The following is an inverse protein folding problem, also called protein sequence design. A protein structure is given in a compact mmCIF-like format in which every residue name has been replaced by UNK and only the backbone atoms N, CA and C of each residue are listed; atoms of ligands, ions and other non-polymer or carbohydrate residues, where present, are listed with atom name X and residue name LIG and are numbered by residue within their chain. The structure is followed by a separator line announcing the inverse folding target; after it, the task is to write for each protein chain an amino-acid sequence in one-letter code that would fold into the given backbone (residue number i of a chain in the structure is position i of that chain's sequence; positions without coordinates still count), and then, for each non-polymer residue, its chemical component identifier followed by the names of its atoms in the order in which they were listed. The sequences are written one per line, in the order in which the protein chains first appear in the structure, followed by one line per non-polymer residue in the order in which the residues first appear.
data_IF_437575966294
#
_entry.id   IF_437575966294
#
_cell.length_a   1.000
_cell.length_b   1.000
_cell.length_c   1.000
_cell.angle_alpha   90.00
_cell.angle_beta   90.00
_cell.angle_gamma   90.00
#
_symmetry.space_group_name_H-M   'P 1'
#
loop_
_entity.id
_entity.type
_entity.pdbx_description
1 polymer ?
#
# COMPACT_ATOMS: atom_id res chain seq x y z
N UNK A 1 -12.66 -10.98 6.62
CA UNK A 1 -13.29 -11.54 5.32
C UNK A 1 -12.76 -12.28 4.62
N UNK A 2 -12.86 -12.80 3.61
CA UNK A 2 -12.31 -14.13 2.67
C UNK A 2 -11.14 -13.36 1.63
N UNK A 3 -10.64 -15.00 1.56
CA UNK A 3 -9.25 -14.27 1.29
C UNK A 3 -9.25 -13.24 -0.26
N UNK A 4 -10.14 -13.32 -0.92
CA UNK A 4 -10.90 -12.67 -2.05
C UNK A 4 -10.95 -11.21 -1.91
N UNK A 5 -11.70 -10.83 -0.55
CA UNK A 5 -11.80 -9.43 -0.05
C UNK A 5 -10.33 -8.73 0.73
N UNK A 6 -9.86 -9.58 1.36
CA UNK A 6 -8.32 -9.70 1.24
C UNK A 6 -7.17 -9.02 0.86
N UNK A 7 -7.62 -9.83 -0.62
CA UNK A 7 -7.01 -9.09 -1.33
C UNK A 7 -7.27 -7.96 -2.17
N UNK A 8 -8.28 -7.74 -2.38
CA UNK A 8 -8.93 -6.58 -2.98
C UNK A 8 -8.51 -5.23 -1.66
N UNK A 9 -9.10 -5.31 -0.99
CA UNK A 9 -8.39 -4.32 -0.06
C UNK A 9 -7.36 -4.24 0.03
N UNK A 10 -5.99 -5.00 0.22
CA UNK A 10 -5.07 -4.67 0.17
C UNK A 10 -4.28 -4.42 -1.20
N UNK A 11 -4.78 -4.27 -2.55
CA UNK A 11 -4.34 -3.73 -3.68
C UNK A 11 -4.98 -2.40 -3.75
N UNK A 12 -6.27 -2.22 -2.58
CA UNK A 12 -6.38 -0.56 -3.06
C UNK A 12 -5.76 0.35 -1.97
N UNK A 13 -5.57 -0.41 -0.58
CA UNK A 13 -4.94 0.51 0.31
C UNK A 13 -3.50 0.83 -0.08
N UNK A 14 -2.91 -0.43 -0.83
CA UNK A 14 -1.34 -0.13 -1.44
C UNK A 14 -0.91 0.88 -2.41
N UNK A 15 -2.34 0.89 -3.25
CA UNK A 15 -2.26 1.75 -4.48
C UNK A 15 -2.12 2.97 -3.85
N UNK A 16 -3.03 3.34 -2.64
CA UNK A 16 -3.28 4.86 -2.36
C UNK A 16 -2.05 5.13 -1.81
N UNK A 17 -1.47 4.30 -0.59
CA UNK A 17 -0.03 4.43 0.17
C UNK A 17 1.32 4.86 -0.82
N UNK A 18 1.17 4.15 -1.97
CA UNK A 18 2.05 4.10 -2.77
C UNK A 18 1.82 5.42 -3.88
N UNK A 19 0.80 5.61 -4.30
CA UNK A 19 0.32 6.96 -4.99
C UNK A 19 0.92 8.50 -4.10
N UNK A 20 0.18 8.22 -2.94
CA UNK A 20 0.77 9.37 -1.62
C UNK A 20 2.51 9.74 -2.33
N UNK A 21 2.96 8.57 -1.90
CA UNK A 21 4.51 8.46 -2.17
C UNK A 21 5.19 9.39 -3.66
N UNK A 22 4.62 8.74 -4.54
CA UNK A 22 4.94 9.34 -5.62
C UNK A 22 4.26 10.35 -6.16
N UNK A 23 3.47 10.80 -5.30
CA UNK A 23 2.71 12.78 -5.47
C UNK A 23 3.63 13.58 -4.80
N UNK A 24 4.66 12.95 -3.57
CA UNK A 24 4.61 13.93 -2.42
C UNK A 24 6.22 13.91 -2.98
N UNK A 25 6.42 13.25 -3.66
CA UNK A 25 8.09 12.81 -4.15
C UNK A 25 8.64 13.52 -5.05
N UNK A 26 7.28 13.61 -5.99
CA UNK A 26 7.26 14.71 -7.07
C UNK A 26 7.53 16.18 -6.92
N UNK A 27 6.76 16.48 -5.46
CA UNK A 27 6.28 18.13 -5.52
C UNK A 27 7.70 18.63 -5.22
N UNK A 28 8.08 19.98 -4.76
CA UNK A 28 9.09 20.68 -4.82
C UNK A 28 9.24 20.94 -3.33
N UNK A 29 8.24 20.73 -2.84
CA UNK A 29 7.89 20.92 -0.90
C UNK A 29 8.66 19.34 -0.81
N UNK A 30 9.74 18.80 -0.72
CA UNK A 30 9.86 17.75 -0.22
C UNK A 30 9.93 17.89 1.51
N UNK A 31 10.62 19.04 1.95
CA UNK A 31 10.55 19.29 3.50
C UNK A 31 9.40 18.56 3.79
N UNK A 32 8.56 18.12 3.69
CA UNK A 32 6.88 17.60 4.42
C UNK A 32 6.89 15.81 3.94
N UNK A 33 7.63 15.32 3.01
CA UNK A 33 7.63 14.25 2.46
C UNK A 33 7.33 13.42 3.33
N UNK A 34 8.14 13.14 4.47
CA UNK A 34 8.03 12.11 5.48
C UNK A 34 7.11 12.08 6.51
N UNK A 35 6.61 13.69 6.82
CA UNK A 35 5.25 13.79 7.42
C UNK A 35 4.12 13.34 6.63
N UNK A 36 3.80 13.42 5.16
CA UNK A 36 2.73 13.16 4.41
C UNK A 36 2.10 11.80 4.35
N UNK A 37 4.42 10.68 4.13
CA UNK A 37 3.95 9.72 3.75
C UNK A 37 3.74 8.78 5.43
N UNK A 38 4.01 9.24 6.55
CA UNK A 38 3.56 8.59 7.75
C UNK A 38 2.28 8.89 7.64
N UNK A 39 1.35 10.06 7.45
CA UNK A 39 -0.03 10.18 7.69
C UNK A 39 -0.50 9.42 6.55
N UNK A 40 -0.11 9.29 5.46
CA UNK A 40 -0.51 8.15 4.69
C UNK A 40 -0.70 6.96 5.42
N UNK A 41 0.28 6.33 5.73
CA UNK A 41 0.23 5.14 6.38
C UNK A 41 -0.43 4.61 7.57
N UNK A 42 -0.70 6.00 8.13
CA UNK A 42 -1.26 5.88 9.23
C UNK A 42 -3.51 6.28 8.62
N UNK A 43 -3.32 6.96 7.78
CA UNK A 43 -4.80 6.78 7.45
C UNK A 43 -5.02 5.31 6.52
N UNK A 44 -3.96 4.86 6.18
CA UNK A 44 -4.22 3.10 5.46
C UNK A 44 -4.54 2.30 6.56
N UNK A 45 -3.95 2.67 7.75
CA UNK A 45 -3.98 1.43 8.93
C UNK A 45 -5.61 2.04 9.79
N UNK A 46 -5.88 3.09 10.06
CA UNK A 46 -7.31 3.45 10.33
C UNK A 46 -8.50 2.63 9.56
N UNK A 47 -7.95 2.11 8.51
CA UNK A 47 -9.22 1.57 7.91
C UNK A 47 -8.68 0.13 7.16
N UNK A 48 -7.16 -0.13 7.60
CA UNK A 48 -7.10 -1.71 7.23
C UNK A 48 -7.38 -2.88 8.81
N UNK A 49 -6.88 -1.72 9.71
CA UNK A 49 -6.71 -3.32 10.59
C UNK A 49 -8.38 -4.01 10.89
N UNK A 50 -9.10 -2.99 10.99
CA UNK A 50 -10.21 -3.58 11.43
C UNK A 50 -10.54 -4.87 9.98
N UNK A 51 -10.17 -5.21 9.13
CA UNK A 51 -10.22 -5.99 7.87
C UNK A 51 -9.29 -6.87 7.71
N UNK A 52 -7.80 -6.55 7.69
CA UNK A 52 -6.94 -7.57 7.72
C UNK A 52 -5.81 -7.18 8.37
N UNK A 53 -5.68 -6.70 9.58
CA UNK A 53 -4.68 -6.19 10.40
C UNK A 53 -3.66 -4.87 9.70
N UNK A 54 -3.72 -4.37 8.45
CA UNK A 54 -3.29 -3.73 7.53
C UNK A 54 -1.97 -4.46 7.02
N UNK A 55 -1.70 -4.84 5.80
CA UNK A 55 -0.35 -5.40 5.32
C UNK A 55 0.43 -4.04 4.81
N UNK A 56 -0.31 -3.72 3.78
CA UNK A 56 0.39 -3.03 2.76
C UNK A 56 1.87 -2.92 2.65
N UNK A 57 2.75 -3.92 2.91
CA UNK A 57 4.10 -4.15 2.64
C UNK A 57 4.32 -5.50 3.31
N UNK A 58 5.03 -6.65 2.47
CA UNK A 58 5.33 -7.74 2.12
C UNK A 58 5.88 -8.15 3.08
N UNK A 59 7.10 -6.96 3.06
CA UNK A 59 8.45 -7.20 4.55
C UNK A 59 7.85 -7.80 5.89
N UNK A 60 6.72 -6.90 6.21
CA UNK A 60 5.67 -6.40 7.69
C UNK A 60 5.10 -7.34 7.78
N UNK A 61 4.62 -8.28 6.50
CA UNK A 61 3.65 -9.11 6.72
C UNK A 61 4.64 -10.68 6.94
N UNK A 62 5.73 -10.91 6.50
CA UNK A 62 6.27 -11.73 6.46
C UNK A 62 7.10 -11.83 7.65
N UNK A 63 7.38 -11.25 8.27
CA UNK A 63 8.45 -11.17 9.81
C UNK A 63 7.77 -11.98 11.02
N UNK A 64 6.65 -11.19 11.00
CA UNK A 64 5.26 -12.04 12.12
C UNK A 64 4.77 -13.17 11.66
N UNK A 65 4.55 -13.30 10.09
CA UNK A 65 4.34 -14.68 9.88
C UNK A 65 5.49 -15.76 9.61
N UNK A 66 6.34 -15.84 9.53
CA UNK A 66 7.33 -16.86 9.73
C UNK A 66 7.70 -17.11 11.58
N UNK A 67 7.33 -16.24 12.38
CA UNK A 67 7.13 -16.41 13.67
C UNK A 67 6.01 -17.37 14.27
N UNK A 68 4.97 -16.80 13.46
CA UNK A 68 3.69 -17.36 14.33
C UNK A 68 3.41 -18.59 13.95
N UNK A 69 3.74 -18.90 12.76
CA UNK A 69 3.51 -20.30 11.51
C UNK A 69 1.88 -20.76 10.93
N UNK A 70 1.75 -21.51 10.97
CA UNK A 70 0.17 -22.14 10.99
C UNK A 70 -0.34 -21.25 9.80
N UNK A 71 -1.80 -20.84 9.97
CA UNK A 71 -1.86 -20.20 8.88
C UNK A 71 -1.99 -18.79 8.69
N UNK A 72 -1.00 -18.15 9.03
CA UNK A 72 -0.32 -16.53 8.68
C UNK A 72 0.45 -17.04 7.62
N UNK A 73 1.36 -18.18 7.57
CA UNK A 73 2.15 -18.75 6.50
C UNK A 73 1.24 -18.82 5.33
N UNK A 74 0.69 -19.55 5.31
CA UNK A 74 -0.39 -19.89 4.63
C UNK A 74 -1.65 -18.90 3.58
N UNK A 75 -1.59 -18.03 4.42
CA UNK A 75 -1.96 -16.72 3.98
C UNK A 75 -1.37 -15.64 3.09
N UNK A 76 0.20 -15.54 3.61
CA UNK A 76 1.02 -14.64 3.25
C UNK A 76 1.32 -14.34 1.77
N UNK A 77 1.01 -15.08 0.80
CA UNK A 77 1.08 -14.81 -0.76
C UNK A 77 0.24 -14.23 -0.71
N UNK A 78 -1.17 -13.43 -0.41
CA UNK A 78 -1.85 -12.77 -0.17
C UNK A 78 -1.52 -11.03 -0.35
N UNK A 79 -0.64 -11.03 1.37
CA UNK A 79 -0.19 -10.00 1.66
C UNK A 79 1.25 -9.80 0.90
N UNK A 80 1.65 -10.56 0.10
CA UNK A 80 3.14 -10.51 -0.93
C UNK A 80 2.77 -9.59 -2.33
N UNK A 81 1.12 -10.37 -2.73
CA UNK A 81 1.00 -10.50 -4.35
C UNK A 81 0.28 -9.23 -4.56
N UNK A 82 -0.78 -8.72 -3.43
CA UNK A 82 -1.81 -7.52 -3.02
C UNK A 82 -0.66 -6.31 -3.02
N UNK A 83 -0.02 -6.41 -2.06
CA UNK A 83 0.91 -5.19 -2.39
C UNK A 83 1.39 -4.84 -3.06
N UNK A 84 1.93 -5.85 -4.11
CA UNK A 84 2.95 -5.75 -5.39
C UNK A 84 1.90 -5.21 -6.52
N UNK A 85 0.78 -5.85 -6.71
CA UNK A 85 -0.42 -5.49 -7.60
C UNK A 85 -0.92 -3.87 -7.39
N UNK A 86 -0.90 -3.80 -6.33
CA UNK A 86 -1.39 -2.27 -6.04
C UNK A 86 -0.33 -1.52 -6.37
N UNK A 87 0.99 -1.48 -5.87
CA UNK A 87 2.19 -0.41 -6.02
C UNK A 87 2.35 -0.45 -7.42
N UNK A 88 2.25 -1.62 -7.64
CA UNK A 88 2.18 -1.57 -9.99
C UNK A 88 1.39 -0.37 -10.08
N UNK A 89 0.21 -0.73 -10.00
CA UNK A 89 -1.24 0.21 -10.67
C UNK A 89 -0.92 1.85 -10.09
N UNK A 90 0.13 1.93 -9.06
CA UNK A 90 -0.40 3.34 -8.50
C UNK A 90 1.25 3.57 -9.28
N UNK A 91 2.40 3.02 -9.51
CA UNK A 91 3.56 3.15 -10.95
C UNK A 91 3.11 3.78 -12.06
N UNK A 92 2.36 2.90 -12.49
CA UNK A 92 1.48 3.42 -13.70
C UNK A 92 0.27 4.45 -13.44
N UNK A 93 -0.49 4.12 -12.72
CA UNK A 93 -1.29 5.42 -12.89
C UNK A 93 -0.98 7.18 -12.79
N UNK A 94 -0.24 7.10 -11.27
CA UNK A 94 0.32 8.12 -10.94
C UNK A 94 0.82 9.53 -11.88
N UNK A 95 2.10 8.64 -12.41
CA UNK A 95 2.95 9.80 -13.64
C UNK A 95 1.60 10.22 -14.47
N UNK A 96 1.03 8.82 -15.36
CA UNK A 96 0.18 9.50 -16.38
C UNK A 96 -0.94 10.73 -16.04
N UNK A 97 -1.48 10.35 -14.94
CA UNK A 97 -2.40 11.64 -13.47
C UNK A 97 -1.62 12.73 -14.00
N UNK A 98 -0.20 12.89 -13.67
CA UNK A 98 0.49 13.91 -13.38
C UNK A 98 0.95 14.60 -14.77
N UNK A 99 1.36 13.72 -15.53
CA UNK A 99 1.39 14.17 -17.38
C UNK A 99 0.76 14.86 -17.89
N UNK A 100 -0.81 14.79 -17.36
CA UNK A 100 -1.83 15.26 -18.16
C UNK A 100 -2.57 16.83 -17.62
N UNK A 101 -2.02 16.83 -16.45
CA UNK A 101 -2.12 17.89 -15.29
C UNK A 101 -0.82 18.76 -15.97
N UNK A 102 0.67 18.06 -16.36
CA UNK A 102 1.39 19.53 -17.39
C UNK A 102 0.72 20.32 -18.05
N UNK A 103 -0.09 19.50 -19.02
CA UNK A 103 -0.52 19.33 -20.56
C UNK A 103 -1.30 20.47 -20.68
N UNK A 104 -2.29 20.86 -19.05
CA UNK A 104 -3.79 21.58 -19.25
C UNK A 104 -3.35 23.14 -18.58
#
# INVERSE_FOLDING_TARGET
VGTTGSFIIEVVLTFIFVGIILLVTKSENVGFAGLTIGLGLAAVHLVGIPITGTSVNPARSFGPAILTGGSSLTELWVFIAAPLVGGLIAAIVMPWMASQKADA
#
